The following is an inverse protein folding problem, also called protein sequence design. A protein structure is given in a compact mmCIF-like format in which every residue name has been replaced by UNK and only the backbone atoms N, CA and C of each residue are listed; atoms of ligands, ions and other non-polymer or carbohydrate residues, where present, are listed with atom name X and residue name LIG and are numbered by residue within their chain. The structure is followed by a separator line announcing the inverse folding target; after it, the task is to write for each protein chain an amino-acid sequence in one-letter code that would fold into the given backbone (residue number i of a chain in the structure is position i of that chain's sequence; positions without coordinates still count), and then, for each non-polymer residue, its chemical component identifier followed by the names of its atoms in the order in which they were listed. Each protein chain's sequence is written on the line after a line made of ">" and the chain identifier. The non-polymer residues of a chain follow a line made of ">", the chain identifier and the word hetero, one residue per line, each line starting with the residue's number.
data_IF_940586274901
#
_entry.id   IF_940586274901
#
_cell.length_a   1.000
_cell.length_b   1.000
_cell.length_c   1.000
_cell.angle_alpha   90.00
_cell.angle_beta   90.00
_cell.angle_gamma   90.00
#
_symmetry.space_group_name_H-M   'P 1'
#
loop_
_entity.id
_entity.type
_entity.pdbx_description
1 polymer ?
#
# COMPACT_ATOMS: atom_id res chain seq x y z
N UNK A 1 7.97 -13.00 17.36
CA UNK A 1 8.43 -13.99 18.46
C UNK A 1 9.90 -14.63 18.21
N UNK A 2 10.73 -14.69 18.69
CA UNK A 2 11.86 -15.34 18.42
C UNK A 2 11.60 -16.95 17.98
N UNK A 3 11.93 -17.16 16.45
CA UNK A 3 11.69 -18.72 16.45
C UNK A 3 12.87 -19.22 16.89
N UNK A 4 13.61 -20.58 16.73
CA UNK A 4 15.00 -21.12 16.73
C UNK A 4 16.03 -20.28 16.51
N UNK A 5 16.08 -19.41 15.59
CA UNK A 5 17.67 -18.11 16.17
C UNK A 5 17.68 -17.50 17.17
N UNK A 6 16.78 -17.34 18.06
CA UNK A 6 16.28 -16.33 19.83
C UNK A 6 17.75 -16.62 20.36
N UNK A 7 18.59 -17.22 20.54
CA UNK A 7 19.60 -17.43 21.25
C UNK A 7 20.99 -16.24 20.24
N UNK A 8 20.91 -16.67 19.12
CA UNK A 8 21.70 -16.19 18.20
C UNK A 8 21.51 -14.45 18.03
N UNK A 9 19.95 -14.17 17.59
CA UNK A 9 19.64 -12.67 17.65
C UNK A 9 19.40 -11.91 19.26
N UNK A 10 19.53 -12.53 19.60
CA UNK A 10 19.32 -11.77 21.55
C UNK A 10 20.00 -11.02 21.82
N UNK A 11 21.56 -10.73 22.10
CA UNK A 11 22.67 -9.47 21.81
C UNK A 11 21.90 -8.36 20.89
N UNK A 12 21.89 -8.34 19.76
CA UNK A 12 21.85 -7.67 18.81
C UNK A 12 20.48 -6.73 19.04
N UNK A 13 19.40 -7.82 19.50
CA UNK A 13 17.94 -7.06 20.12
C UNK A 13 17.96 -6.43 21.17
N UNK A 14 18.37 -7.04 22.11
CA UNK A 14 18.65 -6.52 23.43
C UNK A 14 19.56 -5.26 23.44
N UNK A 15 20.57 -4.85 22.77
CA UNK A 15 21.10 -3.75 22.24
C UNK A 15 19.76 -3.07 21.27
N UNK A 16 19.40 -3.53 20.41
CA UNK A 16 18.68 -2.44 19.61
C UNK A 16 17.34 -1.73 20.57
N UNK A 17 16.89 -2.51 21.39
CA UNK A 17 15.42 -2.56 22.16
C UNK A 17 16.23 -1.33 23.42
N UNK A 18 17.20 -1.58 23.53
CA UNK A 18 17.81 -0.66 24.97
C UNK A 18 18.10 0.48 24.46
N UNK A 19 18.70 1.12 23.57
CA UNK A 19 18.41 1.99 22.74
C UNK A 19 17.67 2.74 22.46
N UNK A 20 16.47 1.93 21.76
CA UNK A 20 15.17 2.47 21.54
C UNK A 20 14.61 3.25 22.49
N UNK A 21 14.72 2.45 23.83
CA UNK A 21 14.11 2.63 25.46
C UNK A 21 14.56 3.85 25.45
N UNK A 22 16.28 4.29 25.41
CA UNK A 22 17.04 5.41 26.00
C UNK A 22 16.71 6.75 25.25
N UNK A 23 16.70 6.06 23.67
CA UNK A 23 16.87 7.43 23.12
C UNK A 23 15.55 8.02 22.51
N UNK A 24 14.37 7.10 22.78
CA UNK A 24 12.93 7.05 22.33
C UNK A 24 12.60 6.83 20.82
N UNK A 25 13.60 6.60 20.09
CA UNK A 25 13.59 6.41 18.63
C UNK A 25 14.53 5.14 18.20
N UNK A 26 14.17 4.40 16.91
CA UNK A 26 14.88 3.03 16.79
C UNK A 26 16.67 3.45 16.81
N UNK A 27 17.88 2.74 16.85
CA UNK A 27 18.89 2.69 16.10
C UNK A 27 19.34 3.29 15.16
N UNK A 28 18.42 2.17 13.84
CA UNK A 28 18.63 2.07 12.87
C UNK A 28 17.13 1.49 12.02
N UNK A 29 16.88 1.07 11.10
CA UNK A 29 15.85 0.47 9.95
C UNK A 29 15.46 -1.08 10.89
N UNK A 30 14.47 -0.84 12.23
CA UNK A 30 13.79 -1.97 12.40
C UNK A 30 12.39 -2.58 11.72
N UNK A 31 12.28 -2.10 10.82
CA UNK A 31 10.78 -2.61 9.89
C UNK A 31 10.81 -4.14 9.94
N UNK A 32 11.49 -4.71 9.65
CA UNK A 32 10.81 -5.89 9.19
C UNK A 32 10.76 -6.72 11.13
N UNK A 33 11.04 -6.16 11.51
CA UNK A 33 10.76 -7.03 13.21
C UNK A 33 10.05 -6.25 13.88
N UNK A 34 9.26 -4.43 13.25
CA UNK A 34 8.63 -4.28 14.09
C UNK A 34 7.26 -4.80 14.05
N UNK A 35 6.57 -4.73 15.04
CA UNK A 35 4.99 -5.53 15.93
C UNK A 35 3.78 -4.56 14.89
N UNK A 36 4.12 -3.00 14.19
CA UNK A 36 3.48 -2.72 13.72
C UNK A 36 3.05 -2.58 11.98
N UNK A 37 4.66 -3.92 11.99
CA UNK A 37 3.81 -4.77 10.39
C UNK A 37 2.85 -5.48 10.51
N UNK A 38 2.41 -5.77 11.70
CA UNK A 38 1.53 -6.84 11.48
C UNK A 38 -0.18 -6.17 11.19
N UNK A 39 -1.03 -6.65 10.87
CA UNK A 39 -2.37 -6.11 10.16
C UNK A 39 -3.75 -6.78 11.41
N UNK A 40 -4.41 -6.37 11.99
CA UNK A 40 -4.94 -6.93 13.18
C UNK A 40 -5.72 -8.04 13.13
N UNK A 41 -6.03 -8.44 11.78
CA UNK A 41 -6.30 -9.67 11.34
C UNK A 41 -5.31 -11.08 11.71
N UNK A 42 -4.27 -10.56 11.64
CA UNK A 42 -3.05 -11.76 11.78
C UNK A 42 -3.37 -12.10 13.32
N UNK A 43 -3.54 -11.58 14.39
CA UNK A 43 -3.59 -12.09 15.53
C UNK A 43 -4.98 -13.44 15.50
N UNK A 44 -5.45 -13.29 14.51
CA UNK A 44 -5.78 -15.05 14.75
C UNK A 44 -5.41 -15.97 14.69
N UNK A 45 -6.03 -17.21 16.04
CA UNK A 45 -5.05 -18.34 15.92
C UNK A 45 -4.97 -19.25 15.05
N UNK A 46 -6.00 -19.19 13.73
CA UNK A 46 -5.78 -20.05 12.80
C UNK A 46 -5.28 -19.29 12.09
N UNK A 47 -4.83 -17.96 11.42
CA UNK A 47 -4.07 -17.58 10.60
C UNK A 47 -2.72 -18.29 11.33
N UNK A 48 -2.73 -17.34 12.57
CA UNK A 48 -1.14 -18.03 13.13
C UNK A 48 -1.03 -19.32 12.85
N UNK A 49 -1.56 -20.12 13.09
CA UNK A 49 -1.17 -21.94 13.34
C UNK A 49 -0.81 -21.99 11.92
N UNK A 50 -1.16 -21.57 10.91
CA UNK A 50 -1.48 -21.99 9.36
C UNK A 50 -0.19 -21.14 9.06
N UNK A 51 0.27 -19.93 9.07
CA UNK A 51 1.50 -19.31 8.15
C UNK A 51 2.56 -19.49 9.13
N UNK A 52 2.41 -19.34 10.44
CA UNK A 52 4.18 -20.08 11.31
C UNK A 52 4.08 -21.51 10.76
N UNK A 53 3.46 -22.65 10.79
CA UNK A 53 3.46 -23.51 10.43
C UNK A 53 4.52 -23.89 9.17
N UNK A 54 4.09 -23.10 7.80
CA UNK A 54 4.91 -23.37 6.46
C UNK A 54 5.73 -22.17 7.04
N UNK A 55 6.05 -21.25 7.58
CA UNK A 55 7.41 -20.42 7.66
C UNK A 55 8.53 -21.02 8.11
N UNK A 56 8.42 -21.90 9.56
CA UNK A 56 9.27 -22.84 10.27
C UNK A 56 9.80 -23.51 9.28
N UNK A 57 8.56 -24.17 8.19
CA UNK A 57 9.38 -25.82 7.42
C UNK A 57 9.80 -24.54 6.29
N UNK A 58 10.02 -23.53 6.17
CA UNK A 58 10.95 -22.64 5.23
C UNK A 58 12.36 -22.07 5.37
N UNK A 59 12.70 -22.74 6.74
CA UNK A 59 14.06 -22.18 7.63
C UNK A 59 15.11 -22.31 6.72
N UNK A 60 15.20 -23.45 6.49
CA UNK A 60 16.68 -24.22 5.42
C UNK A 60 16.00 -23.71 3.85
N UNK A 61 14.81 -23.41 3.31
CA UNK A 61 14.58 -23.89 2.37
C UNK A 61 15.34 -22.64 1.16
N UNK A 62 14.93 -23.06 -0.31
CA UNK A 62 15.69 -21.85 -0.94
C UNK A 62 14.33 -20.97 -0.74
N UNK A 63 14.76 -19.80 0.13
CA UNK A 63 13.96 -18.28 -0.42
C UNK A 63 14.43 -17.91 -1.32
N UNK A 64 13.90 -18.21 -2.58
CA UNK A 64 13.60 -17.65 -3.94
C UNK A 64 13.27 -15.92 -3.98
N UNK A 65 13.54 -15.20 -5.00
CA UNK A 65 13.60 -13.78 -5.13
C UNK A 65 11.69 -13.94 -5.27
N UNK A 66 10.48 -13.20 -4.40
CA UNK A 66 9.63 -13.24 -5.18
C UNK A 66 8.23 -14.17 -4.61
N UNK A 67 8.91 -15.16 -3.91
CA UNK A 67 8.00 -16.08 -3.38
C UNK A 67 7.48 -16.01 -2.48
N UNK A 68 6.03 -16.22 -3.01
CA UNK A 68 4.80 -16.73 -2.49
C UNK A 68 4.38 -17.44 -1.37
N UNK A 69 3.63 -16.79 -0.28
CA UNK A 69 3.27 -17.76 0.57
C UNK A 69 2.41 -18.75 0.11
N UNK A 70 2.32 -20.04 0.52
CA UNK A 70 0.54 -20.94 -0.09
C UNK A 70 -0.14 -21.20 1.18
N UNK A 71 0.12 -20.75 2.35
CA UNK A 71 -0.83 -20.69 3.66
C UNK A 71 -1.23 -19.25 3.55
N UNK A 72 -2.48 -19.50 4.38
CA UNK A 72 -3.21 -18.12 4.98
C UNK A 72 -3.75 -17.14 4.02
N UNK A 73 -4.48 -17.51 2.38
CA UNK A 73 -4.18 -17.05 1.48
C UNK A 73 -5.74 -16.11 1.76
N UNK A 74 -6.11 -15.20 0.93
CA UNK A 74 -7.93 -15.18 -0.03
C UNK A 74 -8.61 -14.78 1.67
N UNK A 75 -7.68 -13.67 2.13
CA UNK A 75 -8.26 -13.13 3.86
C UNK A 75 -8.94 -11.58 2.74
N UNK A 76 -8.06 -10.84 2.12
CA UNK A 76 -8.84 -9.41 1.89
C UNK A 76 -8.47 -9.63 0.27
N UNK A 77 -9.58 -9.66 0.23
CA UNK A 77 -9.65 -9.27 -1.96
C UNK A 77 -10.29 -7.62 -2.52
N UNK A 78 -10.27 -7.51 -3.47
CA UNK A 78 -10.48 -6.22 -4.14
C UNK A 78 -11.74 -6.19 -4.25
N UNK A 79 -12.93 -5.78 -4.91
CA UNK A 79 -14.18 -6.22 -5.74
C UNK A 79 -13.80 -6.71 -6.92
N UNK A 80 -12.73 -6.31 -7.56
CA UNK A 80 -12.11 -7.13 -8.73
C UNK A 80 -11.75 -8.68 -8.36
N UNK A 81 -11.13 -8.93 -7.52
CA UNK A 81 -10.31 -10.10 -7.83
C UNK A 81 -11.11 -11.30 -8.57
N UNK A 82 -12.35 -11.49 -8.49
CA UNK A 82 -13.07 -12.56 -9.45
C UNK A 82 -12.66 -12.15 -10.57
N UNK A 83 -12.70 -10.96 -11.25
CA UNK A 83 -12.61 -10.54 -12.44
C UNK A 83 -11.11 -10.45 -12.91
N UNK A 84 -10.31 -10.18 -11.93
CA UNK A 84 -9.12 -10.73 -12.66
C UNK A 84 -8.65 -12.10 -12.60
N UNK A 85 -8.86 -12.91 -11.95
CA UNK A 85 -8.69 -14.12 -12.05
C UNK A 85 -8.94 -15.06 -12.97
N UNK A 86 -10.29 -14.89 -13.60
CA UNK A 86 -10.95 -14.88 -14.78
C UNK A 86 -10.30 -14.45 -16.09
N UNK A 87 -9.04 -13.26 -15.77
CA UNK A 87 -8.48 -12.96 -17.18
C UNK A 87 -7.22 -13.34 -16.97
N UNK A 88 -7.17 -14.64 -15.75
CA UNK A 88 -5.25 -15.12 -15.62
C UNK A 88 -4.37 -14.11 -14.72
N UNK A 89 -5.25 -13.92 -13.70
CA UNK A 89 -4.44 -13.01 -12.69
C UNK A 89 -3.76 -14.32 -12.36
N UNK A 90 -2.26 -14.26 -11.64
CA UNK A 90 -1.29 -15.12 -11.18
C UNK A 90 -1.38 -14.09 -9.75
N UNK A 91 -1.83 -14.53 -8.56
CA UNK A 91 -2.16 -13.80 -7.29
C UNK A 91 -0.70 -14.05 -6.03
N UNK A 92 -0.33 -12.60 -5.59
CA UNK A 92 0.39 -12.88 -4.62
C UNK A 92 -0.20 -12.17 -3.34
N UNK A 93 0.73 -12.39 -2.36
CA UNK A 93 -0.06 -11.82 -1.10
C UNK A 93 1.01 -10.50 -0.34
N UNK A 94 0.20 -9.36 0.44
CA UNK A 94 0.90 -8.59 1.03
C UNK A 94 -0.27 -7.89 2.13
N UNK A 95 -0.03 -8.26 2.96
CA UNK A 95 -0.86 -7.36 4.28
C UNK A 95 -1.98 -8.28 4.05
N UNK A 96 -2.34 -9.39 3.88
CA UNK A 96 -3.47 -10.04 3.36
C UNK A 96 -4.13 -9.83 2.28
N UNK A 97 -3.95 -8.90 1.30
CA UNK A 97 -4.57 -8.10 0.05
C UNK A 97 -3.73 -9.72 -1.02
N UNK A 98 -5.09 -10.28 -1.77
CA UNK A 98 -4.62 -11.05 -2.91
C UNK A 98 -4.18 -9.92 -4.16
N UNK A 99 -3.11 -9.76 -4.68
CA UNK A 99 -2.87 -8.88 -5.95
C UNK A 99 -2.54 -9.54 -6.60
N UNK A 100 -2.98 -9.08 -7.69
CA UNK A 100 -2.37 -9.63 -9.11
C UNK A 100 -0.61 -9.09 -9.74
N UNK A 101 -0.07 -9.66 -9.50
CA UNK A 101 1.14 -9.67 -9.24
C UNK A 101 1.57 -9.69 -11.60
N UNK A 102 1.04 -10.73 -11.98
CA UNK A 102 1.08 -10.81 -13.45
C UNK A 102 0.28 -11.27 -13.69
N UNK A 103 -0.08 -11.62 -15.82
CA UNK A 103 -1.58 -12.41 -16.21
C UNK A 103 -0.80 -13.22 -16.90
N UNK A 104 -1.25 -14.55 -16.26
CA UNK A 104 -0.64 -15.96 -17.44
C UNK A 104 -1.72 -15.88 -18.88
N UNK A 105 -0.53 -15.96 -19.27
CA UNK A 105 -1.28 -16.23 -21.52
C UNK A 105 -2.08 -17.38 -21.25
N UNK A 106 -3.12 -17.99 -22.66
CA UNK A 106 -3.89 -18.82 -22.72
C UNK A 106 -3.03 -19.67 -22.97
N UNK A 107 -3.25 -20.93 -22.20
CA UNK A 107 -2.52 -22.20 -22.26
C UNK A 107 -1.39 -22.13 -21.07
N UNK A 108 -0.87 -21.04 -20.43
CA UNK A 108 0.14 -20.87 -19.67
C UNK A 108 -0.29 -21.13 -18.07
N UNK A 109 0.10 -21.98 -17.06
CA UNK A 109 0.12 -23.07 -16.32
C UNK A 109 0.52 -21.16 -15.20
N UNK A 110 -0.58 -20.61 -14.34
CA UNK A 110 -1.19 -20.02 -13.05
C UNK A 110 -0.38 -19.95 -12.09
N UNK A 111 1.15 -19.99 -12.29
CA UNK A 111 1.73 -20.86 -11.25
C UNK A 111 3.23 -19.64 -10.83
N UNK A 112 3.52 -19.55 -10.12
CA UNK A 112 5.10 -19.61 -10.07
C UNK A 112 6.02 -20.35 -10.27
N UNK A 113 6.96 -20.28 -11.12
CA UNK A 113 8.30 -21.31 -10.95
C UNK A 113 9.60 -20.31 -10.79
N UNK A 114 9.83 -20.77 -9.52
CA UNK A 114 10.88 -20.06 -9.07
C UNK A 114 12.51 -20.16 -9.61
N UNK A 115 12.97 -19.21 -9.53
CA UNK A 115 14.63 -19.55 -10.17
C UNK A 115 15.22 -18.29 -9.33
N UNK A 116 16.57 -18.52 -9.33
CA UNK A 116 17.30 -17.32 -9.42
C UNK A 116 17.94 -16.34 -10.71
N UNK A 117 17.50 -16.24 -11.63
CA UNK A 117 17.69 -15.97 -12.74
C UNK A 117 16.03 -15.44 -13.67
N UNK A 118 15.50 -14.90 -14.29
CA UNK A 118 14.12 -14.67 -14.74
C UNK A 118 13.13 -15.79 -14.59
N UNK A 119 12.00 -15.72 -13.77
CA UNK A 119 11.40 -16.84 -13.65
C UNK A 119 10.05 -16.35 -14.96
N UNK A 120 9.46 -17.55 -14.68
CA UNK A 120 8.30 -17.92 -15.85
C UNK A 120 7.88 -16.70 -16.56
N UNK A 121 7.55 -15.47 -15.44
CA UNK A 121 6.35 -14.59 -15.67
C UNK A 121 7.41 -13.39 -16.22
N UNK A 122 8.14 -13.56 -16.60
CA UNK A 122 9.27 -12.42 -17.03
C UNK A 122 8.41 -11.41 -18.22
N UNK A 123 8.57 -12.78 -19.28
CA UNK A 123 8.03 -11.86 -20.17
C UNK A 123 6.29 -11.50 -20.32
N UNK A 124 6.07 -12.09 -19.41
CA UNK A 124 4.50 -11.65 -19.22
C UNK A 124 4.26 -9.99 -18.96
N UNK A 125 5.40 -9.62 -17.75
CA UNK A 125 5.56 -8.32 -17.27
C UNK A 125 6.07 -7.50 -18.24
N UNK A 126 6.85 -7.98 -19.22
CA UNK A 126 7.44 -7.42 -19.94
C UNK A 126 6.43 -6.56 -21.05
N UNK A 127 5.36 -7.68 -21.59
CA UNK A 127 4.13 -7.36 -22.47
C UNK A 127 3.04 -6.65 -21.83
N UNK A 128 2.81 -6.73 -20.55
CA UNK A 128 2.36 -5.42 -19.47
C UNK A 128 2.86 -4.20 -19.46
N UNK A 129 4.20 -4.36 -19.24
CA UNK A 129 4.99 -2.60 -19.77
C UNK A 129 4.03 -2.44 -20.85
N UNK A 130 5.19 -3.25 -21.94
CA UNK A 130 4.22 -2.37 -23.47
C UNK A 130 2.96 -1.87 -23.37
N UNK A 131 2.22 -2.84 -23.11
CA UNK A 131 0.51 -2.48 -23.50
C UNK A 131 0.40 -0.91 -22.11
N UNK A 132 0.72 -0.70 -21.53
CA UNK A 132 0.69 0.37 -20.55
C UNK A 132 1.04 1.69 -21.27
N UNK A 133 2.41 1.26 -21.64
CA UNK A 133 3.64 2.04 -22.15
C UNK A 133 3.19 3.00 -23.55
N UNK A 134 2.64 1.86 -24.52
CA UNK A 134 2.01 2.41 -25.99
C UNK A 134 0.78 2.37 -25.69
N UNK A 135 0.07 1.90 -24.95
CA UNK A 135 -1.71 2.34 -25.18
C UNK A 135 -1.95 2.48 -23.55
N UNK A 136 -2.58 1.23 -22.83
CA UNK A 136 -3.35 1.97 -21.27
C UNK A 136 -3.81 0.50 -20.86
N UNK A 137 -3.29 0.64 -19.22
CA UNK A 137 -3.45 -1.06 -18.49
C UNK A 137 -4.33 0.25 -17.56
N UNK A 138 -5.27 -0.70 -16.86
CA UNK A 138 -5.66 -0.62 -15.77
C UNK A 138 -5.10 -1.77 -14.45
N UNK A 139 -4.96 -1.03 -13.19
CA UNK A 139 -4.11 -1.49 -11.83
C UNK A 139 -5.41 -1.41 -10.89
N UNK A 140 -5.08 -2.63 -10.19
CA UNK A 140 -5.86 -2.54 -9.10
C UNK A 140 -4.72 -2.62 -7.95
N UNK A 141 -5.23 -0.81 -7.34
CA UNK A 141 -4.51 -0.49 -6.15
C UNK A 141 -5.23 -0.64 -4.83
N UNK A 142 -6.18 -1.19 -4.75
CA UNK A 142 -7.07 -1.55 -3.93
C UNK A 142 -6.36 -1.82 -2.45
N UNK A 143 -5.39 -2.32 -2.47
CA UNK A 143 -4.62 -2.58 -1.66
C UNK A 143 -3.66 -1.56 -0.67
N UNK A 144 -3.60 -0.36 -1.52
CA UNK A 144 -3.32 0.64 -0.62
C UNK A 144 -3.58 1.05 0.88
N UNK A 145 -3.19 1.30 1.57
CA UNK A 145 -3.92 1.99 2.98
C UNK A 145 -4.38 3.26 2.32
N UNK A 146 -5.73 3.78 2.73
CA UNK A 146 -6.32 4.64 2.90
C UNK A 146 -6.54 5.40 4.27
N UNK A 147 -6.20 6.65 4.63
CA UNK A 147 -6.51 6.88 5.81
C UNK A 147 -7.36 8.45 5.93
N UNK A 148 -8.15 8.86 6.27
CA UNK A 148 -9.12 9.83 6.53
C UNK A 148 -8.32 10.64 7.56
N UNK A 149 -8.15 11.74 7.41
CA UNK A 149 -7.70 13.01 8.81
C UNK A 149 -8.65 13.76 8.57
N UNK A 150 -9.56 14.12 9.95
CA UNK A 150 -10.60 14.70 9.91
C UNK A 150 -11.06 16.13 10.87
N UNK A 151 -10.90 17.27 10.74
CA UNK A 151 -11.20 17.73 11.74
C UNK A 151 -10.38 19.62 11.90
N UNK A 152 -11.36 20.13 12.62
CA UNK A 152 -10.58 21.78 12.13
C UNK A 152 -9.31 22.19 12.48
N UNK A 153 -8.72 21.29 13.17
CA UNK A 153 -7.26 21.27 13.32
C UNK A 153 -6.32 20.62 12.20
N UNK A 154 -6.80 19.69 11.39
CA UNK A 154 -6.10 18.87 10.03
C UNK A 154 -5.23 19.30 9.56
N UNK A 155 -5.47 20.61 8.73
CA UNK A 155 -4.40 21.12 8.17
C UNK A 155 -3.03 21.63 8.63
N UNK A 156 -3.36 21.74 10.12
CA UNK A 156 -2.48 22.63 11.04
C UNK A 156 -1.46 21.71 11.39
N UNK A 157 -1.99 20.28 11.75
CA UNK A 157 -1.46 18.78 12.17
C UNK A 157 -0.87 18.07 11.14
N UNK A 158 -0.66 17.82 9.73
CA UNK A 158 -0.66 17.77 8.91
C UNK A 158 0.75 18.64 8.20
N UNK A 159 0.50 19.76 8.49
CA UNK A 159 1.53 21.01 7.91
C UNK A 159 2.48 20.75 8.91
N UNK A 160 2.22 20.10 10.26
CA UNK A 160 3.56 20.09 11.17
C UNK A 160 3.97 18.88 10.67
N UNK A 161 3.56 17.69 10.32
CA UNK A 161 4.06 16.29 10.31
C UNK A 161 4.83 15.69 9.14
N UNK A 162 3.91 16.53 8.26
CA UNK A 162 4.87 16.52 6.75
C UNK A 162 5.43 16.77 6.26
N UNK A 163 6.62 16.94 5.31
CA UNK A 163 7.74 17.84 4.77
C UNK A 163 7.49 18.37 3.55
N UNK A 164 6.44 18.26 2.88
CA UNK A 164 5.58 19.63 2.15
C UNK A 164 4.28 19.65 2.10
N UNK A 165 4.10 21.73 1.60
CA UNK A 165 3.06 22.08 1.95
C UNK A 165 1.95 21.15 1.84
N UNK A 166 1.18 21.29 2.81
CA UNK A 166 -0.22 20.93 3.25
C UNK A 166 -1.05 21.84 3.25
N UNK A 167 -1.12 23.18 3.58
CA UNK A 167 -1.69 24.34 3.10
C UNK A 167 -2.25 24.90 1.95
N UNK A 168 -2.42 23.84 0.45
CA UNK A 168 -2.99 23.77 -0.59
C UNK A 168 -4.30 23.86 -0.37
N UNK A 169 -5.03 24.81 -1.73
CA UNK A 169 -6.06 24.83 -1.67
C UNK A 169 -6.93 23.20 -1.91
N UNK A 170 -8.33 22.60 -1.83
CA UNK A 170 -9.15 21.55 -1.65
C UNK A 170 -8.78 21.57 -2.80
N UNK A 171 -9.41 20.00 -3.44
CA UNK A 171 -8.53 19.36 -4.50
C UNK A 171 -6.98 19.29 -5.28
N UNK A 172 -6.17 19.62 -4.35
CA UNK A 172 -4.88 19.50 -4.71
C UNK A 172 -4.59 18.23 -3.73
N UNK A 173 -3.65 17.39 -4.87
CA UNK A 173 -2.51 16.06 -4.17
C UNK A 173 -1.61 16.46 -3.96
N UNK A 174 -0.96 16.00 -3.05
CA UNK A 174 0.87 16.62 -2.33
C UNK A 174 1.10 15.01 -2.18
N UNK A 175 2.63 15.02 -2.96
CA UNK A 175 3.97 14.14 -2.49
C UNK A 175 4.24 14.15 -1.74
N UNK A 176 4.78 13.62 -0.21
CA UNK A 176 5.11 14.17 1.07
C UNK A 176 5.85 12.75 1.29
N UNK A 177 6.64 13.19 2.69
CA UNK A 177 6.91 12.08 3.63
C UNK A 177 6.82 13.03 4.92
N UNK A 178 6.51 11.49 5.86
CA UNK A 178 6.95 12.28 7.33
C UNK A 178 7.75 11.28 7.64
N UNK A 179 8.54 12.67 8.59
CA UNK A 179 10.03 12.28 8.87
C UNK A 179 10.60 12.01 10.23
N UNK A 180 11.10 11.74 10.97
CA UNK A 180 11.42 11.63 12.04
C UNK A 180 12.82 12.53 12.53
N UNK A 181 12.94 12.96 13.94
CA UNK A 181 13.93 13.92 14.19
C UNK A 181 14.60 13.75 13.94
N UNK A 182 15.45 13.01 13.60
CA UNK A 182 16.84 13.00 12.64
C UNK A 182 16.50 13.44 11.12
N UNK A 183 15.58 13.59 10.60
CA UNK A 183 15.36 13.52 9.24
C UNK A 183 15.10 12.58 8.28
N UNK A 184 15.34 11.32 8.97
CA UNK A 184 14.83 9.99 8.21
C UNK A 184 13.62 10.09 7.90
N UNK A 185 12.95 9.17 6.96
CA UNK A 185 12.10 8.70 6.24
C UNK A 185 10.96 7.80 7.33
N UNK A 186 10.02 8.25 8.26
CA UNK A 186 9.09 7.19 8.27
C UNK A 186 8.31 6.97 7.61
N UNK A 187 7.89 7.71 6.57
CA UNK A 187 6.63 7.37 5.56
C UNK A 187 7.11 8.14 4.67
N UNK A 188 6.28 7.46 3.10
CA UNK A 188 6.16 8.30 2.29
C UNK A 188 4.78 7.93 1.16
N UNK A 189 4.24 8.71 1.36
CA UNK A 189 2.81 9.52 1.03
C UNK A 189 2.44 10.09 0.11
N UNK A 190 0.58 9.76 -0.21
CA UNK A 190 -0.30 10.73 -1.26
C UNK A 190 -1.12 11.53 -0.42
N UNK A 191 -1.26 12.86 -0.01
CA UNK A 191 -2.24 13.46 0.40
C UNK A 191 -3.14 14.40 -0.70
N UNK A 192 -4.30 14.15 -0.53
CA UNK A 192 -5.14 14.64 -1.26
C UNK A 192 -6.10 15.44 -0.23
N UNK A 193 -6.01 16.65 -0.66
CA UNK A 193 -7.21 18.17 0.21
C UNK A 193 -8.13 17.99 -0.07
N UNK A 194 -9.51 16.88 0.65
CA UNK A 194 -10.77 17.04 0.18
C UNK A 194 -11.52 18.50 0.58
N UNK A 195 -11.22 19.00 1.40
CA UNK A 195 -11.83 20.18 2.34
C UNK A 195 -11.06 20.89 2.97
N UNK A 196 -11.47 21.72 3.61
CA UNK A 196 -10.51 22.86 4.41
C UNK A 196 -10.05 21.79 5.52
N UNK A 197 -11.16 21.01 6.24
CA UNK A 197 -11.54 20.63 7.28
C UNK A 197 -11.19 19.12 7.28
N UNK A 198 -10.44 18.05 5.89
CA UNK A 198 -10.65 16.61 5.94
C UNK A 198 -9.62 16.65 4.31
N UNK A 199 -8.78 15.74 4.90
CA UNK A 199 -7.56 15.06 4.23
C UNK A 199 -7.93 13.79 4.30
N UNK A 200 -7.36 13.07 2.56
CA UNK A 200 -7.07 11.71 2.41
C UNK A 200 -5.82 11.28 2.52
N UNK A 201 -5.15 10.33 2.65
CA UNK A 201 -3.55 9.97 3.09
C UNK A 201 -3.74 8.52 2.42
N UNK A 202 -2.85 8.11 1.50
CA UNK A 202 -2.22 6.95 0.68
C UNK A 202 -1.04 6.91 0.73
N UNK A 203 -0.89 5.65 1.65
CA UNK A 203 0.28 4.92 1.83
C UNK A 203 0.39 3.57 1.73
N UNK A 204 1.13 2.51 1.20
CA UNK A 204 2.00 1.24 1.08
C UNK A 204 0.77 0.74 2.19
N UNK A 205 0.08 -0.69 1.14
CA UNK A 205 -0.68 -1.70 2.17
C UNK A 205 -0.07 -2.31 3.67
N UNK A 206 1.27 -2.05 3.46
CA UNK A 206 2.20 -2.83 4.25
C UNK A 206 2.19 -2.11 5.61
N UNK A 207 2.61 -0.79 5.07
CA UNK A 207 3.10 0.18 6.07
C UNK A 207 1.89 0.66 6.87
N UNK A 208 0.27 0.58 6.09
CA UNK A 208 -0.75 1.08 6.85
C UNK A 208 -1.04 1.33 8.82
N UNK A 209 -0.53 -0.02 9.46
CA UNK A 209 -0.80 0.25 10.71
C UNK A 209 0.47 1.14 11.10
N UNK A 210 2.12 1.14 11.16
CA UNK A 210 2.72 2.07 11.08
C UNK A 210 2.44 3.42 10.62
N UNK A 211 2.24 4.13 9.63
CA UNK A 211 1.82 4.99 9.47
C UNK A 211 0.62 5.63 9.82
N UNK A 212 -0.52 4.75 10.25
CA UNK A 212 -1.20 5.26 11.88
C UNK A 212 -1.13 5.55 12.77
N UNK A 213 -0.16 4.86 13.96
CA UNK A 213 0.91 4.98 14.46
C UNK A 213 1.41 5.95 14.88
N UNK A 214 2.16 6.13 13.49
CA UNK A 214 3.07 7.61 13.59
C UNK A 214 2.20 8.56 13.44
N UNK A 215 1.00 8.87 13.05
CA UNK A 215 0.04 9.63 12.76
C UNK A 215 -0.30 9.86 14.42
N UNK A 216 -0.92 8.93 14.68
CA UNK A 216 -1.81 8.67 16.34
C UNK A 216 -0.47 9.10 17.68
N UNK A 217 0.98 8.95 17.02
CA UNK A 217 2.08 9.12 18.00
C UNK A 217 1.82 10.94 17.74
N UNK A 218 1.55 11.26 16.83
CA UNK A 218 2.09 12.53 17.06
C UNK A 218 0.94 13.75 17.18
N UNK A 219 -0.44 13.48 17.36
CA UNK A 219 -1.85 14.05 18.02
C UNK A 219 -1.17 14.85 19.51
N UNK A 220 -1.09 15.84 19.44
CA UNK A 220 -0.78 16.98 20.69
C UNK A 220 -1.98 17.45 20.83
N UNK A 221 -3.31 17.37 21.15
CA UNK A 221 -4.27 18.00 21.81
C UNK A 221 -4.87 18.48 20.56
N UNK A 222 -4.83 18.92 18.86
CA UNK A 222 -5.10 18.79 17.94
C UNK A 222 -7.15 18.25 18.24
N UNK A 223 -7.88 19.43 17.63
CA UNK A 223 -8.84 17.97 17.19
C UNK A 223 -9.25 17.62 15.99
N UNK A 224 -8.25 16.21 15.77
CA UNK A 224 -8.62 15.85 14.26
C UNK A 224 -8.80 14.55 14.56
N UNK A 225 -9.41 13.43 14.22
CA UNK A 225 -9.84 11.91 13.96
C UNK A 225 -8.78 11.68 12.85
N UNK A 226 -8.71 10.41 13.19
CA UNK A 226 -7.64 9.38 12.60
C UNK A 226 -8.48 7.95 12.03
N UNK A 227 -8.62 8.12 10.77
CA UNK A 227 -9.52 6.72 10.52
C UNK A 227 -9.31 6.08 9.34
N UNK A 228 -9.11 4.59 9.63
CA UNK A 228 -8.54 3.89 8.50
C UNK A 228 -9.90 3.26 7.46
N UNK A 229 -9.52 3.77 6.53
CA UNK A 229 -10.88 3.72 5.08
C UNK A 229 -10.74 2.93 4.48
N UNK A 230 -9.64 2.02 4.19
CA UNK A 230 -8.60 1.22 3.50
C UNK A 230 -9.81 -0.09 3.02
N UNK A 231 -11.07 -0.09 3.52
CA UNK A 231 -11.65 -1.42 3.50
C UNK A 231 -13.10 -0.85 2.94
N UNK A 232 -12.98 0.36 2.50
CA UNK A 232 -14.39 1.01 2.23
C UNK A 232 -14.25 1.50 0.74
N UNK A 233 -12.97 1.90 0.42
CA UNK A 233 -12.75 2.52 -1.09
C UNK A 233 -11.84 1.38 -1.60
N UNK A 234 -12.46 1.13 -2.84
CA UNK A 234 -11.66 0.61 -4.29
C UNK A 234 -10.84 1.35 -5.08
N UNK A 235 -9.42 1.44 -5.39
CA UNK A 235 -8.33 1.92 -5.77
C UNK A 235 -7.74 1.31 -7.11
N UNK A 236 -8.68 2.34 -8.83
CA UNK A 236 -8.54 1.69 -9.53
C UNK A 236 -7.34 2.76 -10.52
N UNK A 237 -6.02 2.30 -10.76
CA UNK A 237 -5.47 3.17 -11.71
C UNK A 237 -5.16 3.27 -12.97
N UNK A 238 -5.74 3.69 -13.81
CA UNK A 238 -5.87 4.03 -15.71
C UNK A 238 -4.88 4.58 -15.83
N UNK A 239 -3.61 3.89 -16.62
CA UNK A 239 -2.47 4.86 -16.93
C UNK A 239 -1.96 4.24 -18.50
N UNK A 240 -0.74 5.15 -19.25
CA UNK A 240 -0.63 5.31 -20.25
C UNK A 240 -1.64 6.24 -21.37
N UNK A 241 -0.47 6.30 -22.27
CA UNK A 241 -0.90 7.26 -23.36
C UNK A 241 -2.71 7.63 -23.66
N UNK A 242 -3.27 6.42 -23.89
CA UNK A 242 -4.55 6.56 -24.06
C UNK A 242 -5.90 6.61 -22.95
N UNK A 243 -5.62 6.93 -22.24
CA UNK A 243 -6.17 6.64 -20.52
C UNK A 243 -7.06 7.87 -21.15
N UNK A 244 -7.28 8.79 -20.99
CA UNK A 244 -7.97 10.11 -21.33
C UNK A 244 -8.80 9.79 -22.52
N UNK A 245 -8.65 8.97 -23.42
CA UNK A 245 -9.29 8.44 -24.42
C UNK A 245 -10.13 7.27 -23.67
N UNK A 246 -9.74 6.69 -23.18
CA UNK A 246 -10.61 5.68 -22.83
C UNK A 246 -11.52 6.40 -21.43
N UNK A 247 -11.86 6.87 -20.63
CA UNK A 247 -12.14 7.22 -19.10
C UNK A 247 -13.03 8.13 -20.05
N UNK A 248 -12.64 9.29 -21.00
CA UNK A 248 -13.50 10.07 -21.57
C UNK A 248 -15.23 9.07 -22.30
N UNK A 249 -14.98 7.65 -22.57
CA UNK A 249 -15.91 7.16 -23.33
C UNK A 249 -17.19 6.81 -22.12
N UNK A 250 -16.57 6.89 -20.91
CA UNK A 250 -17.12 6.22 -19.56
C UNK A 250 -17.65 7.83 -18.74
N UNK A 251 -16.93 8.69 -18.88
CA UNK A 251 -17.55 9.64 -18.09
C UNK A 251 -17.49 11.25 -18.82
N UNK A 252 -18.50 11.74 -18.14
CA UNK A 252 -18.78 13.47 -19.01
C UNK A 252 -18.19 13.99 -18.66
N UNK A 253 -17.04 13.96 -17.42
CA UNK A 253 -16.26 14.95 -17.07
C UNK A 253 -15.24 15.12 -17.75
N UNK A 254 -14.36 16.64 -18.03
CA UNK A 254 -13.30 16.92 -18.42
C UNK A 254 -12.01 16.66 -17.78
N UNK A 255 -11.34 15.66 -18.91
CA UNK A 255 -10.37 15.37 -18.40
C UNK A 255 -9.21 16.01 -18.78
N UNK A 256 -9.24 17.15 -19.79
CA UNK A 256 -8.30 18.23 -19.89
C UNK A 256 -6.69 18.98 -19.30
N UNK A 257 -5.90 19.02 -19.91
CA UNK A 257 -4.75 19.39 -19.21
C UNK A 257 -5.34 20.90 -18.07
N UNK A 258 -5.97 21.43 -18.85
CA UNK A 258 -6.90 22.77 -18.54
C UNK A 258 -7.22 22.46 -17.24
N UNK A 259 -8.51 21.71 -17.19
CA UNK A 259 -9.34 21.28 -16.25
C UNK A 259 -8.75 20.35 -14.81
N UNK A 260 -8.36 19.00 -15.30
CA UNK A 260 -7.72 18.48 -14.47
C UNK A 260 -5.95 18.12 -15.00
N UNK A 261 -5.82 19.69 -14.53
CA UNK A 261 -3.99 19.04 -14.46
C UNK A 261 -2.99 18.32 -13.32
N UNK A 262 -2.13 18.13 -13.69
CA UNK A 262 -1.16 17.05 -12.61
C UNK A 262 -1.64 17.53 -11.19
N UNK A 263 -1.59 16.52 -10.00
CA UNK A 263 -1.30 17.19 -8.84
C UNK A 263 -3.08 17.53 -8.61
N UNK A 264 -3.96 17.13 -9.19
CA UNK A 264 -5.07 17.51 -8.73
C UNK A 264 -6.18 16.67 -8.84
N UNK A 265 -7.07 16.46 -8.03
CA UNK A 265 -8.92 15.60 -8.32
C UNK A 265 -9.83 16.25 -8.77
N UNK A 266 -10.84 15.54 -9.10
CA UNK A 266 -12.43 16.35 -9.14
C UNK A 266 -13.28 14.66 -8.88
N UNK A 267 -14.49 15.20 -8.42
CA UNK A 267 -15.31 14.27 -8.51
C UNK A 267 -15.91 14.32 -10.22
N UNK A 268 -15.89 13.00 -10.17
CA UNK A 268 -16.35 12.48 -11.73
C UNK A 268 -17.48 11.20 -11.41
N UNK A 269 -18.48 11.48 -12.53
CA UNK A 269 -19.63 10.52 -12.78
C UNK A 269 -18.83 9.64 -13.94
N UNK A 270 -18.92 8.05 -13.33
CA UNK A 270 -18.56 7.05 -14.41
C UNK A 270 -19.54 5.80 -14.57
N UNK A 271 -19.77 5.32 -15.86
CA UNK A 271 -21.02 4.55 -15.85
C UNK A 271 -22.63 5.35 -15.30
N UNK A 272 -22.64 4.38 -13.87
CA UNK A 272 -23.88 5.28 -12.67
C UNK A 272 -23.78 5.68 -11.59
N UNK A 273 -22.39 5.68 -11.17
CA UNK A 273 -21.80 5.85 -9.92
C UNK A 273 -20.66 7.29 -9.91
N UNK A 274 -20.62 8.10 -9.08
CA UNK A 274 -19.76 8.71 -8.47
C UNK A 274 -18.42 8.21 -7.87
N UNK A 275 -17.19 8.94 -8.38
CA UNK A 275 -15.95 8.42 -7.58
C UNK A 275 -15.13 9.87 -7.86
N UNK A 276 -13.79 9.91 -7.41
CA UNK A 276 -13.04 10.68 -7.36
C UNK A 276 -11.81 10.44 -8.16
N UNK A 277 -11.22 11.02 -9.62
CA UNK A 277 -10.25 10.80 -10.47
C UNK A 277 -8.99 11.86 -10.12
#
# INVERSE_FOLDING_TARGET
>A
GYNSIGIVSSGGAGMALAQWINDGEAPFDLWEVDIRRAQPFQKNRRYLRERVSETLGLLYADHFPYRQMATSRNIRRSPLHEHLKARGAVFGEVAGWERANWFAREGQEREYRYSWKRQNWFDNQRDEHLAVRNGVGLFDMTSFGKIRVEGRDACAFLQRLCANDMEVAPGKIVYTQMLNQRGGIESDLTVSRLSETTFFLVVPGATLQRDRAWLQKHLAGEFVVITDVTAAEAVLCLMGPDSRKLIQKLSPNDFSNETNPFGTFQEIEIGMGLARA
#
